data_IF_840034807752
#
_entry.id   IF_840034807752
#
_cell.length_a   1.000
_cell.length_b   1.000
_cell.length_c   1.000
_cell.angle_alpha   90.00
_cell.angle_beta   90.00
_cell.angle_gamma   90.00
#
_symmetry.space_group_name_H-M   'P 1'
#
loop_
_entity.id
_entity.type
_entity.pdbx_description
1 polymer ?
#
# COMPACT_ATOMS: atom_id res chain seq x y z
N UNK A 1 -15.10 5.69 25.33
CA UNK A 1 -15.60 7.20 24.21
C UNK A 1 -15.42 6.04 22.91
N UNK A 2 -16.70 6.06 22.29
CA UNK A 2 -16.97 5.75 20.94
C UNK A 2 -16.17 6.32 19.98
N UNK A 3 -15.63 5.71 19.07
CA UNK A 3 -14.05 6.73 18.36
C UNK A 3 -14.53 7.60 17.70
N UNK A 4 -16.75 7.70 16.94
CA UNK A 4 -17.26 8.56 16.35
C UNK A 4 -16.90 10.23 16.89
N UNK A 5 -17.26 9.92 18.37
CA UNK A 5 -17.43 11.82 19.20
C UNK A 5 -15.94 12.17 18.89
N UNK A 6 -15.03 11.58 19.08
CA UNK A 6 -13.32 12.30 18.86
C UNK A 6 -13.36 12.77 17.27
N UNK A 7 -13.75 12.00 15.93
CA UNK A 7 -13.49 12.31 15.18
C UNK A 7 -14.66 13.89 15.07
N UNK A 8 -15.98 13.67 15.51
CA UNK A 8 -16.58 15.09 14.86
C UNK A 8 -16.52 16.28 16.13
N UNK A 9 -15.87 16.31 17.41
CA UNK A 9 -15.13 16.88 17.84
C UNK A 9 -13.66 17.33 17.49
N UNK A 10 -13.19 16.58 16.41
CA UNK A 10 -11.92 16.91 16.08
C UNK A 10 -12.38 17.85 14.48
N UNK A 11 -13.09 17.23 13.87
CA UNK A 11 -13.82 18.25 12.52
C UNK A 11 -14.35 19.39 13.21
N UNK A 12 -14.59 19.74 14.25
CA UNK A 12 -15.25 20.81 15.01
C UNK A 12 -14.21 21.89 15.18
N UNK A 13 -13.48 21.51 15.68
CA UNK A 13 -11.57 22.49 16.27
C UNK A 13 -11.24 22.07 15.11
N UNK A 14 -10.87 21.93 13.83
CA UNK A 14 -10.41 21.79 12.83
C UNK A 14 -11.00 23.10 12.14
N UNK A 15 -12.08 23.29 11.55
CA UNK A 15 -12.97 23.72 11.47
C UNK A 15 -12.95 25.70 11.89
N UNK A 16 -13.27 25.23 13.40
CA UNK A 16 -12.81 26.50 13.99
C UNK A 16 -11.17 26.80 13.68
N UNK A 17 -10.66 26.38 13.75
CA UNK A 17 -8.63 26.66 14.07
C UNK A 17 -8.70 27.01 12.49
N UNK A 18 -9.42 26.64 11.78
CA UNK A 18 -9.05 26.93 9.89
C UNK A 18 -9.90 28.47 9.59
N UNK A 19 -10.33 29.06 10.05
CA UNK A 19 -11.37 30.47 10.32
C UNK A 19 -9.64 31.22 10.69
N UNK A 20 -8.76 31.29 11.22
CA UNK A 20 -7.96 31.92 11.79
C UNK A 20 -6.65 31.92 10.93
N UNK A 21 -6.03 30.57 9.64
CA UNK A 21 -4.79 30.48 9.17
C UNK A 21 -5.06 31.24 8.05
N UNK A 22 -4.11 32.03 7.72
CA UNK A 22 -3.49 32.21 6.51
C UNK A 22 -3.62 31.88 5.31
N UNK A 23 -4.22 32.46 4.04
CA UNK A 23 -4.83 31.34 2.94
C UNK A 23 -3.65 30.55 2.50
N UNK A 24 -2.35 30.81 2.38
CA UNK A 24 -1.70 30.07 1.78
C UNK A 24 -1.60 28.66 2.57
N UNK A 25 -1.61 29.06 4.50
CA UNK A 25 -1.40 27.51 4.91
C UNK A 25 -2.75 26.67 5.08
N UNK A 26 -3.72 27.49 3.99
CA UNK A 26 -4.95 26.73 4.31
C UNK A 26 -4.62 25.54 2.96
N UNK A 27 -4.39 26.45 2.21
CA UNK A 27 -4.39 25.64 1.03
C UNK A 27 -3.32 24.65 0.77
N UNK A 28 -2.37 24.43 1.36
CA UNK A 28 -1.10 23.63 1.71
C UNK A 28 -1.29 22.53 2.31
N UNK A 29 -2.34 22.88 3.46
CA UNK A 29 -2.88 21.57 4.83
C UNK A 29 -4.10 20.82 3.62
N UNK A 30 -4.60 21.93 2.75
CA UNK A 30 -5.96 21.55 1.73
C UNK A 30 -5.23 20.42 0.83
N UNK A 31 -4.13 20.22 0.18
CA UNK A 31 -2.96 19.50 -0.41
C UNK A 31 -2.67 18.23 0.32
N UNK A 32 -1.96 18.46 1.77
CA UNK A 32 -1.33 17.49 2.40
C UNK A 32 -2.94 16.43 2.79
N UNK A 33 -4.30 17.03 2.61
CA UNK A 33 -5.21 16.48 2.82
C UNK A 33 -5.66 14.96 1.97
N UNK A 34 -5.31 16.37 0.59
CA UNK A 34 -5.62 15.35 -0.60
C UNK A 34 -4.47 14.01 -0.60
N UNK A 35 -3.43 14.36 -0.34
CA UNK A 35 -2.36 13.47 -0.87
C UNK A 35 -2.13 12.55 0.17
N UNK A 36 -2.85 12.53 1.61
CA UNK A 36 -2.83 11.57 2.88
C UNK A 36 -3.51 11.20 2.22
N UNK A 37 -5.07 11.05 1.47
CA UNK A 37 -6.25 10.22 1.25
C UNK A 37 -5.36 9.17 0.07
N UNK A 38 -5.08 9.51 -0.58
CA UNK A 38 -4.36 8.51 -1.95
C UNK A 38 -3.27 7.87 -1.08
N UNK A 39 -2.54 8.29 -0.20
CA UNK A 39 -1.25 7.61 0.93
C UNK A 39 -1.88 6.73 1.76
N UNK A 40 -2.97 6.78 2.58
CA UNK A 40 -4.22 5.95 3.10
C UNK A 40 -4.65 4.58 2.55
N UNK A 41 -4.90 5.03 0.71
CA UNK A 41 -5.19 3.66 -0.34
C UNK A 41 -3.80 3.31 -0.13
N UNK A 42 -2.51 3.82 -0.26
CA UNK A 42 -1.32 3.05 -1.06
C UNK A 42 -1.15 2.19 0.43
N UNK A 43 -0.74 2.89 1.68
CA UNK A 43 -0.65 2.38 3.20
C UNK A 43 -1.86 0.31 2.86
N UNK A 44 -2.90 0.79 2.69
CA UNK A 44 -3.95 -0.51 2.51
C UNK A 44 -2.96 -1.06 1.24
N UNK A 45 -3.00 -0.99 0.19
CA UNK A 45 -2.40 -1.71 -1.00
C UNK A 45 -0.80 -1.96 -0.46
N UNK A 46 -0.04 -1.26 -0.56
CA UNK A 46 1.28 -1.97 -0.02
C UNK A 46 1.99 -2.09 1.17
N UNK A 47 1.36 -1.46 1.94
CA UNK A 47 1.71 -1.88 3.63
C UNK A 47 1.24 -3.12 4.27
N UNK A 48 -0.51 -3.25 3.77
CA UNK A 48 -1.16 -4.56 4.69
C UNK A 48 -1.51 -5.42 3.49
N UNK A 49 -1.35 -4.86 1.93
CA UNK A 49 -1.88 -5.90 1.28
C UNK A 49 -0.38 -6.60 0.32
N UNK A 50 0.67 -5.92 0.72
CA UNK A 50 1.87 -6.23 0.08
C UNK A 50 2.20 -6.34 -1.37
N UNK A 51 1.25 -5.22 -2.06
CA UNK A 51 1.11 -5.16 -3.06
C UNK A 51 2.16 -3.67 -4.06
N UNK A 52 2.64 -3.35 -4.26
CA UNK A 52 3.70 -1.96 -4.66
C UNK A 52 3.03 -1.82 -5.82
N UNK A 53 2.42 -0.31 -6.06
CA UNK A 53 1.52 0.51 -7.44
C UNK A 53 2.31 1.62 -7.30
N UNK A 54 2.68 2.33 -8.40
CA UNK A 54 3.27 3.41 -9.18
C UNK A 54 2.20 3.96 -9.32
N UNK A 55 0.69 3.59 -10.13
CA UNK A 55 -0.17 4.46 -11.10
C UNK A 55 -1.13 4.93 -10.33
N UNK A 56 -1.39 4.91 -9.09
CA UNK A 56 -2.77 5.91 -8.13
C UNK A 56 -2.60 7.43 -8.89
N UNK A 57 -1.52 7.74 -9.47
CA UNK A 57 -1.91 9.34 -9.94
C UNK A 57 -2.97 9.57 -11.26
N UNK A 58 -3.13 8.22 -11.95
CA UNK A 58 -4.29 8.06 -12.93
C UNK A 58 -5.48 7.57 -12.15
N UNK A 59 -5.66 7.11 -11.17
CA UNK A 59 -6.43 7.00 -10.47
C UNK A 59 -7.04 8.41 -10.12
N UNK A 60 -6.00 8.98 -9.56
CA UNK A 60 -6.67 10.71 -9.02
C UNK A 60 -7.25 11.26 -10.15
N UNK A 61 -6.88 11.42 -11.73
CA UNK A 61 -7.23 11.49 -12.74
C UNK A 61 -8.51 11.35 -13.56
N UNK A 62 -8.98 10.34 -13.30
CA UNK A 62 -10.15 9.49 -13.32
C UNK A 62 -11.04 9.94 -12.78
N UNK A 63 -10.77 10.27 -11.55
CA UNK A 63 -12.06 11.21 -10.36
C UNK A 63 -11.87 12.59 -11.06
N UNK A 64 -10.72 13.01 -11.33
CA UNK A 64 -11.03 14.64 -11.54
C UNK A 64 -11.31 14.78 -13.04
N UNK A 65 -10.78 13.85 -14.07
CA UNK A 65 -11.66 14.74 -15.18
C UNK A 65 -12.99 13.91 -15.48
N UNK A 66 -13.39 12.78 -14.89
CA UNK A 66 -15.08 12.72 -15.25
C UNK A 66 -16.15 13.42 -14.10
N UNK A 67 -15.10 14.52 -13.18
CA UNK A 67 -15.80 15.44 -12.31
C UNK A 67 -16.15 16.74 -13.55
N UNK A 68 -14.80 17.11 -14.06
CA UNK A 68 -14.78 18.18 -15.10
C UNK A 68 -15.71 17.78 -16.30
N UNK A 69 -15.46 16.64 -16.62
CA UNK A 69 -16.36 16.52 -18.35
C UNK A 69 -17.88 16.34 -17.72
N UNK A 70 -18.58 15.79 -16.68
CA UNK A 70 -19.79 16.05 -16.39
C UNK A 70 -20.28 17.36 -15.85
N UNK A 71 -19.57 18.59 -15.37
CA UNK A 71 -19.69 20.01 -15.09
C UNK A 71 -19.62 20.95 -16.35
N UNK A 72 -18.43 20.67 -17.06
CA UNK A 72 -18.23 21.61 -18.23
C UNK A 72 -18.60 20.85 -19.87
N UNK A 73 -18.64 19.29 -19.93
CA UNK A 73 -19.34 19.12 -21.27
C UNK A 73 -20.25 19.61 -21.96
N UNK A 74 -21.12 19.88 -22.90
CA UNK A 74 -22.45 20.42 -23.77
C UNK A 74 -23.03 19.50 -23.39
N UNK A 75 -22.77 18.11 -24.14
CA UNK A 75 -23.08 16.61 -23.74
C UNK A 75 -24.27 16.42 -22.44
N UNK A 76 -22.73 16.49 -21.14
CA UNK A 76 -23.74 16.02 -20.34
C UNK A 76 -24.54 17.56 -19.77
N UNK A 77 -24.19 18.32 -20.01
CA UNK A 77 -25.18 19.31 -20.28
C UNK A 77 -26.62 19.60 -20.72
N UNK A 78 -26.50 18.69 -21.75
CA UNK A 78 -28.16 18.15 -22.34
C UNK A 78 -28.55 17.23 -21.66
N UNK A 79 -27.93 16.45 -21.24
CA UNK A 79 -28.43 15.17 -20.24
C UNK A 79 -29.16 15.42 -19.28
N UNK A 80 -28.02 16.31 -18.37
CA UNK A 80 -28.92 16.50 -16.94
C UNK A 80 -29.97 17.70 -17.13
N UNK A 81 -29.87 18.53 -17.97
CA UNK A 81 -30.66 19.75 -18.34
C UNK A 81 -31.81 19.78 -17.49
N UNK A 82 -32.84 18.72 -16.92
CA UNK A 82 -33.65 18.68 -16.02
C UNK A 82 -33.02 19.21 -14.28
N UNK A 83 -31.97 18.85 -14.07
CA UNK A 83 -30.93 19.07 -12.69
C UNK A 83 -30.37 20.07 -12.52
N UNK A 84 -30.85 20.81 -11.13
CA UNK A 84 -29.71 22.09 -10.55
C UNK A 84 -28.31 21.60 -10.95
N UNK A 85 -27.89 22.74 -11.56
CA UNK A 85 -26.16 22.56 -11.75
C UNK A 85 -25.45 22.64 -10.68
N UNK A 86 -25.73 22.53 -9.46
CA UNK A 86 -24.99 22.96 -7.93
C UNK A 86 -25.13 21.03 -7.77
N UNK A 87 -25.95 20.41 -8.39
CA UNK A 87 -25.65 18.36 -8.18
C UNK A 87 -24.84 18.10 -9.11
N UNK A 88 -24.20 18.67 -11.00
CA UNK A 88 -23.52 18.23 -11.58
C UNK A 88 -22.08 17.80 -10.46
N UNK A 89 -21.37 18.34 -9.73
CA UNK A 89 -20.26 17.79 -9.09
C UNK A 89 -20.53 16.33 -8.13
N UNK A 90 -21.54 16.26 -7.76
CA UNK A 90 -21.63 14.89 -6.82
C UNK A 90 -22.06 13.52 -7.87
N UNK A 91 -22.78 13.82 -9.50
CA UNK A 91 -22.87 13.32 -10.64
C UNK A 91 -21.53 12.81 -10.65
N UNK A 92 -20.71 14.10 -10.86
CA UNK A 92 -19.30 13.66 -11.27
C UNK A 92 -18.67 13.16 -10.61
N UNK A 93 -18.35 12.83 -9.27
CA UNK A 93 -18.22 12.10 -7.88
C UNK A 93 -18.58 10.35 -8.27
N UNK A 94 -20.24 10.77 -8.46
CA UNK A 94 -20.43 9.07 -8.77
C UNK A 94 -19.92 8.46 -9.79
N UNK A 95 -19.89 9.63 -11.26
CA UNK A 95 -19.15 8.67 -12.42
C UNK A 95 -17.98 8.40 -11.99
N UNK A 96 -17.17 9.09 -11.84
CA UNK A 96 -15.81 9.14 -11.59
C UNK A 96 -15.24 7.74 -10.42
N UNK A 97 -16.12 7.68 -9.49
CA UNK A 97 -16.30 6.53 -8.47
C UNK A 97 -16.59 5.27 -9.36
N UNK A 98 -17.72 5.27 -10.45
CA UNK A 98 -17.67 4.34 -11.20
C UNK A 98 -17.28 3.72 -12.04
N UNK A 99 -16.45 4.76 -13.12
CA UNK A 99 -15.42 4.56 -13.90
C UNK A 99 -13.96 4.08 -13.66
N UNK A 100 -13.54 4.54 -12.46
CA UNK A 100 -12.17 4.34 -11.27
C UNK A 100 -12.88 2.32 -11.00
N UNK A 101 -13.62 2.40 -10.26
CA UNK A 101 -13.96 1.05 -10.37
C UNK A 101 -13.74 0.05 -11.02
N UNK A 102 -14.19 0.49 -12.47
CA UNK A 102 -14.44 -0.63 -13.44
C UNK A 102 -12.97 -0.22 -13.99
N UNK A 103 -12.47 0.47 -14.10
CA UNK A 103 -10.92 0.40 -14.70
C UNK A 103 -9.99 -0.46 -13.72
N UNK A 104 -10.02 0.09 -12.41
CA UNK A 104 -9.50 -0.52 -11.24
C UNK A 104 -9.41 -2.29 -11.37
N UNK A 105 -10.61 -2.61 -11.86
CA UNK A 105 -11.62 -4.06 -11.32
C UNK A 105 -10.36 -4.18 -12.97
N UNK A 106 -10.83 -4.20 -13.94
CA UNK A 106 -10.21 -4.73 -15.64
C UNK A 106 -8.39 -4.91 -14.86
N UNK A 107 -7.82 -3.44 -14.89
CA UNK A 107 -6.61 -3.28 -14.49
C UNK A 107 -5.77 -4.53 -13.49
N UNK A 108 -6.89 -4.71 -12.65
CA UNK A 108 -6.27 -5.73 -11.45
C UNK A 108 -6.12 -6.95 -11.95
N UNK A 109 -7.74 -7.07 -12.46
CA UNK A 109 -7.58 -8.56 -13.10
C UNK A 109 -6.32 -8.81 -13.83
N UNK A 110 -5.95 -7.91 -14.84
CA UNK A 110 -5.17 -8.34 -15.79
C UNK A 110 -3.82 -8.53 -15.03
N UNK A 111 -3.37 -7.63 -14.23
CA UNK A 111 -2.15 -7.27 -13.64
C UNK A 111 -1.80 -8.00 -12.24
N UNK A 112 -3.01 -8.20 -11.30
CA UNK A 112 -2.56 -9.07 -10.20
C UNK A 112 -2.60 -10.27 -10.19
N UNK A 113 -2.75 -10.65 -11.76
CA UNK A 113 -1.95 -12.23 -11.83
C UNK A 113 -0.38 -12.43 -12.05
N UNK A 114 -0.20 -10.84 -12.42
CA UNK A 114 1.32 -11.11 -12.46
C UNK A 114 2.01 -11.06 -10.99
N UNK A 115 3.03 -11.78 -10.92
CA UNK A 115 3.99 -11.85 -9.52
C UNK A 115 5.47 -11.25 -9.97
N UNK A 116 5.89 -11.13 -7.77
CA UNK A 116 7.14 -10.48 -7.64
C UNK A 116 6.91 -8.79 -8.71
N UNK A 117 8.42 -8.44 -9.34
CA UNK A 117 8.42 -7.79 -10.01
C UNK A 117 7.82 -6.64 -11.32
N UNK A 118 7.18 -7.75 -11.76
CA UNK A 118 6.21 -7.62 -12.53
C UNK A 118 4.67 -6.51 -12.47
N UNK A 119 4.46 -6.66 -10.99
CA UNK A 119 3.33 -5.92 -10.78
C UNK A 119 3.47 -4.35 -10.56
N UNK A 120 4.31 -4.05 -10.57
CA UNK A 120 4.97 -2.42 -9.95
C UNK A 120 5.21 -2.21 -11.87
N UNK A 121 5.93 -3.04 -12.39
CA UNK A 121 5.91 -2.39 -13.90
C UNK A 121 5.08 -2.48 -14.99
N UNK A 122 3.67 -3.05 -14.51
CA UNK A 122 2.85 -3.17 -14.90
C UNK A 122 1.75 -1.77 -15.01
N UNK A 123 1.45 -1.59 -13.32
CA UNK A 123 1.21 -0.13 -12.60
C UNK A 123 2.03 1.28 -13.34
N UNK A 124 3.13 1.08 -13.70
CA UNK A 124 3.69 2.17 -14.35
C UNK A 124 3.43 2.52 -15.95
N UNK A 125 3.27 0.68 -16.64
CA UNK A 125 2.57 1.48 -18.07
C UNK A 125 0.80 1.75 -18.32
N UNK A 126 0.29 1.36 -17.29
CA UNK A 126 -0.98 1.86 -17.32
C UNK A 126 -1.32 3.20 -16.80
N UNK A 127 0.13 3.63 -15.69
CA UNK A 127 -0.27 4.75 -15.27
C UNK A 127 0.11 5.99 -16.30
N UNK A 128 1.27 5.64 -17.15
CA UNK A 128 1.29 6.41 -18.17
C UNK A 128 0.47 6.60 -19.22
N UNK A 129 -0.31 5.51 -19.61
CA UNK A 129 -0.89 5.24 -20.33
C UNK A 129 -2.33 6.32 -20.50
N UNK A 130 -2.89 6.09 -19.12
CA UNK A 130 -4.29 7.27 -18.64
C UNK A 130 -3.64 8.32 -18.62
N UNK A 131 -1.99 8.66 -18.46
CA UNK A 131 -1.61 10.03 -18.24
C UNK A 131 -1.96 10.53 -20.15
N UNK A 132 -0.94 9.36 -20.91
CA UNK A 132 -1.60 9.93 -22.62
C UNK A 132 -2.74 10.09 -22.98
N UNK A 133 -3.87 9.29 -22.42
CA UNK A 133 -5.14 9.35 -22.94
C UNK A 133 -5.61 10.82 -22.21
N UNK A 134 -5.51 10.99 -21.38
CA UNK A 134 -5.76 12.53 -20.52
C UNK A 134 -5.19 13.59 -21.41
N UNK A 135 -3.95 13.65 -21.71
CA UNK A 135 -3.34 14.66 -22.85
C UNK A 135 -3.42 14.43 -24.24
N UNK A 136 -4.25 13.47 -24.52
CA UNK A 136 -4.45 13.63 -26.15
C UNK A 136 -5.99 13.47 -26.44
N UNK A 137 -6.81 13.49 -25.87
CA UNK A 137 -8.34 12.99 -25.90
C UNK A 137 -8.87 14.95 -25.80
N UNK A 138 -9.36 15.32 -26.67
CA UNK A 138 -9.98 16.69 -27.25
C UNK A 138 -11.47 17.04 -26.24
N UNK A 139 -12.02 15.69 -25.94
CA UNK A 139 -13.21 15.88 -25.38
C UNK A 139 -12.45 16.40 -23.81
N UNK A 140 -11.39 15.79 -23.08
CA UNK A 140 -10.66 16.21 -21.82
C UNK A 140 -9.92 17.71 -21.99
N UNK A 141 -9.79 18.68 -23.04
CA UNK A 141 -9.60 19.52 -22.95
C UNK A 141 -7.83 19.04 -23.38
N UNK A 142 -7.37 18.51 -23.42
CA UNK A 142 -5.67 18.05 -24.42
C UNK A 142 -4.96 18.34 -22.95
N UNK A 143 -3.49 18.94 -23.30
CA UNK A 143 -2.27 18.99 -22.30
C UNK A 143 -2.69 20.84 -21.86
N UNK A 144 -3.67 21.72 -22.68
CA UNK A 144 -4.22 22.65 -22.01
C UNK A 144 -5.18 22.63 -20.81
N UNK A 145 -5.63 21.42 -20.71
CA UNK A 145 -6.55 21.40 -19.74
C UNK A 145 -7.99 22.27 -19.30
N UNK A 146 -9.25 22.04 -18.82
CA UNK A 146 -10.32 22.41 -18.87
C UNK A 146 -10.07 23.15 -17.45
N UNK A 147 -11.23 24.51 -17.58
CA UNK A 147 -10.98 25.69 -16.62
C UNK A 147 -12.60 26.02 -16.40
N UNK A 148 -12.75 26.73 -15.51
CA UNK A 148 -14.18 27.10 -15.04
C UNK A 148 -15.11 25.57 -14.42
N UNK A 149 -14.60 25.15 -14.12
CA UNK A 149 -15.44 23.87 -12.80
C UNK A 149 -15.95 24.60 -12.11
N UNK A 150 -17.47 24.59 -11.35
CA UNK A 150 -18.20 25.12 -10.50
C UNK A 150 -18.03 24.65 -9.44
N UNK A 151 -18.42 25.75 -8.45
CA UNK A 151 -18.30 25.10 -6.91
C UNK A 151 -19.07 24.10 -6.36
N UNK A 152 -18.68 23.16 -5.56
CA UNK A 152 -19.60 22.19 -5.08
C UNK A 152 -20.75 23.37 -4.35
N UNK A 153 -21.58 22.43 -4.16
CA UNK A 153 -22.50 22.92 -3.42
C UNK A 153 -23.56 22.04 -2.81
N UNK A 154 -23.47 22.30 -1.24
CA UNK A 154 -24.25 21.38 -0.20
C UNK A 154 -25.16 21.89 0.49
N UNK A 155 -26.36 21.64 0.49
CA UNK A 155 -27.59 22.02 1.03
C UNK A 155 -27.47 23.71 0.58
N UNK A 156 -27.34 24.24 -0.64
CA UNK A 156 -27.85 25.25 -0.79
C UNK A 156 -26.15 26.32 -0.71
N UNK A 157 -25.63 25.90 0.19
CA UNK A 157 -24.31 26.63 0.21
C UNK A 157 -23.43 26.49 -0.08
N UNK A 158 -22.58 27.56 -0.86
CA UNK A 158 -21.45 27.22 -2.00
C UNK A 158 -20.11 26.73 -1.46
N UNK A 159 -19.50 25.90 -1.31
CA UNK A 159 -18.07 25.85 -0.77
C UNK A 159 -16.91 26.03 -1.82
N UNK A 160 -17.46 27.26 -1.98
CA UNK A 160 -16.06 28.63 -3.66
C UNK A 160 -15.04 28.80 -2.31
N UNK A 161 -15.08 28.99 -1.18
CA UNK A 161 -13.94 29.30 -0.18
C UNK A 161 -13.18 28.16 -0.10
N UNK A 162 -11.71 28.53 -0.44
CA UNK A 162 -11.10 27.02 -0.31
C UNK A 162 -10.68 26.42 1.47
N UNK A 163 -11.20 27.65 2.06
CA UNK A 163 -11.39 27.00 3.39
C UNK A 163 -12.18 26.18 4.01
N UNK A 164 -13.61 26.64 3.73
CA UNK A 164 -14.77 25.60 3.47
C UNK A 164 -14.06 24.04 2.96
N UNK A 165 -14.04 23.98 1.83
CA UNK A 165 -13.22 22.79 0.86
C UNK A 165 -12.13 22.22 1.63
N UNK A 166 -11.33 22.92 2.47
CA UNK A 166 -10.56 22.40 2.87
C UNK A 166 -10.85 21.93 4.11
N UNK A 167 -11.81 22.11 5.06
CA UNK A 167 -12.67 21.18 5.93
C UNK A 167 -13.05 20.31 5.74
N UNK A 168 -13.84 20.22 4.26
CA UNK A 168 -14.54 18.82 4.05
C UNK A 168 -13.46 17.81 3.73
N UNK A 169 -12.36 18.30 2.77
CA UNK A 169 -11.08 17.22 2.89
C UNK A 169 -10.45 16.82 3.62
N UNK A 170 -10.46 17.43 5.08
CA UNK A 170 -9.60 16.30 6.02
C UNK A 170 -10.95 15.98 6.36
N UNK A 171 -12.31 15.96 6.86
CA UNK A 171 -13.44 15.38 7.44
C UNK A 171 -13.38 14.30 6.12
N UNK A 172 -13.52 14.24 4.97
CA UNK A 172 -13.53 12.79 3.99
C UNK A 172 -12.55 12.05 4.16
N UNK A 173 -11.09 12.55 4.70
CA UNK A 173 -9.94 11.92 4.90
C UNK A 173 -9.99 11.25 6.37
N UNK A 174 -10.64 11.93 7.48
CA UNK A 174 -10.41 11.01 8.93
C UNK A 174 -11.89 10.07 8.43
N UNK A 175 -12.83 10.05 8.00
CA UNK A 175 -13.78 9.23 7.31
C UNK A 175 -13.71 8.00 7.29
N UNK A 176 -12.57 8.05 5.76
CA UNK A 176 -11.78 6.98 5.06
C UNK A 176 -10.49 6.43 6.08
N UNK A 177 -9.93 7.33 6.70
CA UNK A 177 -9.10 6.66 8.24
C UNK A 177 -10.50 5.21 9.02
N UNK A 178 -11.21 6.01 9.56
CA UNK A 178 -12.09 5.73 10.26
C UNK A 178 -12.65 4.42 9.53
N UNK A 179 -13.42 4.48 8.56
CA UNK A 179 -13.69 3.60 7.72
C UNK A 179 -12.80 2.22 7.35
N UNK A 180 -11.30 2.33 7.35
CA UNK A 180 -10.34 1.39 6.34
C UNK A 180 -10.03 1.48 8.02
N UNK A 181 -10.01 1.75 9.16
CA UNK A 181 -9.68 0.93 10.37
C UNK A 181 -10.61 0.07 11.26
N UNK A 182 -11.95 0.21 10.74
CA UNK A 182 -13.08 -0.38 11.00
C UNK A 182 -12.61 -1.88 9.94
N UNK A 183 -12.50 -1.91 8.64
CA UNK A 183 -12.10 -2.73 7.84
C UNK A 183 -11.32 -3.59 8.15
N UNK A 184 -9.96 -2.94 8.84
CA UNK A 184 -8.69 -3.82 9.22
C UNK A 184 -9.23 -4.42 10.12
N UNK A 185 -9.34 -4.20 10.96
CA UNK A 185 -10.22 -4.93 12.75
C UNK A 185 -11.53 -6.03 12.01
N UNK A 186 -11.97 -5.89 10.81
CA UNK A 186 -13.20 -7.13 10.48
C UNK A 186 -12.64 -8.34 10.01
N UNK A 187 -13.25 -9.43 9.26
CA UNK A 187 -12.77 -11.03 9.26
C UNK A 187 -12.34 -10.32 7.55
N UNK A 188 -12.90 -9.08 6.61
CA UNK A 188 -11.79 -9.47 5.67
C UNK A 188 -10.52 -8.30 6.10
N UNK A 189 -10.33 -7.68 7.04
CA UNK A 189 -9.14 -7.21 7.34
C UNK A 189 -8.23 -7.90 7.69
N UNK A 190 -8.46 -9.09 8.35
CA UNK A 190 -7.57 -9.94 8.55
C UNK A 190 -7.04 -11.49 7.36
N UNK A 191 -8.04 -11.20 6.69
CA UNK A 191 -7.73 -11.72 5.08
C UNK A 191 -6.72 -10.76 4.31
N UNK A 192 -7.04 -9.89 4.29
CA UNK A 192 -5.88 -8.87 3.84
C UNK A 192 -4.79 -8.72 4.20
N UNK A 193 -4.78 -9.00 5.54
CA UNK A 193 -3.43 -8.73 6.19
C UNK A 193 -2.54 -10.08 6.26
N UNK A 194 -3.58 -11.39 5.69
CA UNK A 194 -3.02 -12.64 5.72
C UNK A 194 -2.13 -12.77 4.15
N UNK A 195 -2.60 -12.13 3.31
CA UNK A 195 -1.83 -12.20 2.04
C UNK A 195 -0.21 -11.70 2.23
N UNK A 196 -0.02 -10.60 2.79
CA UNK A 196 1.46 -10.45 3.15
C UNK A 196 2.18 -11.47 3.45
N UNK A 197 1.70 -12.47 4.56
CA UNK A 197 2.57 -13.56 5.24
C UNK A 197 3.16 -14.57 4.35
N UNK A 198 2.15 -15.25 3.02
CA UNK A 198 2.32 -15.52 1.83
C UNK A 198 1.27 -16.25 1.08
N UNK A 199 1.24 -16.04 0.44
CA UNK A 199 -0.14 -16.75 -0.55
C UNK A 199 -0.73 -17.84 -0.31
N UNK A 200 0.56 -18.82 -0.20
CA UNK A 200 0.14 -20.17 -0.42
C UNK A 200 -0.67 -20.60 1.01
N UNK A 201 0.05 -20.38 2.18
CA UNK A 201 -0.48 -20.01 3.56
C UNK A 201 -1.55 -19.36 3.84
N UNK A 202 -2.17 -18.34 2.99
CA UNK A 202 -3.28 -17.42 3.38
C UNK A 202 -4.66 -18.62 2.45
N UNK A 203 -4.37 -19.31 1.15
CA UNK A 203 -4.73 -19.94 0.43
C UNK A 203 -5.49 -21.42 0.89
N UNK A 204 -4.29 -21.86 1.54
CA UNK A 204 -4.40 -23.13 2.74
C UNK A 204 -5.37 -23.38 3.95
N UNK A 205 -5.24 -21.60 4.27
CA UNK A 205 -6.53 -21.02 5.08
C UNK A 205 -7.81 -20.77 4.64
N UNK A 206 -7.87 -21.27 3.67
CA UNK A 206 -9.42 -20.67 2.62
C UNK A 206 -9.38 -19.54 2.29
N UNK A 207 -8.95 -18.19 2.42
CA UNK A 207 -8.45 -17.07 1.87
C UNK A 207 -7.97 -16.92 0.06
N UNK A 208 -9.41 -16.50 -0.60
CA UNK A 208 -9.47 -16.25 -1.96
C UNK A 208 -8.62 -15.12 -2.03
N UNK A 209 -7.40 -15.32 -2.13
CA UNK A 209 -6.14 -14.46 -2.37
C UNK A 209 -6.50 -13.83 -3.85
N UNK A 210 -6.70 -14.02 -4.64
CA UNK A 210 -7.01 -13.46 -6.05
C UNK A 210 -7.76 -11.80 -6.03
N UNK A 211 -9.20 -12.59 -4.99
CA UNK A 211 -10.17 -11.44 -5.06
C UNK A 211 -9.53 -10.57 -3.99
N UNK A 212 -8.91 -10.64 -2.81
CA UNK A 212 -8.74 -10.04 -1.87
C UNK A 212 -8.10 -8.69 -2.52
N UNK A 213 -7.24 -9.62 -3.34
CA UNK A 213 -5.99 -8.57 -3.68
C UNK A 213 -6.85 -7.88 -4.71
N UNK A 214 -7.69 -7.94 -5.81
CA UNK A 214 -8.93 -6.75 -6.55
C UNK A 214 -9.09 -6.07 -5.68
N UNK A 215 -9.76 -6.63 -5.12
CA UNK A 215 -11.16 -5.86 -3.42
C UNK A 215 -9.44 -4.51 -3.37
N UNK A 216 -8.59 -4.86 -2.55
CA UNK A 216 -7.84 -4.05 -2.19
C UNK A 216 -7.20 -2.73 -3.28
N UNK A 217 -6.52 -3.49 -4.03
CA UNK A 217 -6.78 -2.77 -5.48
C UNK A 217 -7.73 -1.51 -5.73
N UNK A 218 -9.13 -2.24 -5.95
CA UNK A 218 -10.34 -1.13 -6.48
C UNK A 218 -10.16 -0.26 -5.02
N UNK A 219 -10.30 -0.88 -4.38
CA UNK A 219 -10.44 0.47 -2.47
C UNK A 219 -9.56 1.56 -2.65
N UNK A 220 -8.35 1.03 -2.66
CA UNK A 220 -6.98 2.05 -3.05
C UNK A 220 -7.19 3.26 -4.38
N UNK A 221 -7.53 2.60 -5.62
CA UNK A 221 -8.15 3.23 -6.61
C UNK A 221 -9.17 4.31 -6.03
N UNK A 222 -10.46 4.29 -5.73
CA UNK A 222 -11.51 4.96 -5.12
C UNK A 222 -10.63 6.06 -4.26
N UNK A 223 -10.30 5.68 -3.14
CA UNK A 223 -9.61 6.50 -2.72
C UNK A 223 -8.72 7.48 -3.41
N UNK A 224 -8.13 7.32 -4.20
CA UNK A 224 -7.68 8.25 -5.11
C UNK A 224 -8.36 9.15 -6.07
N UNK A 225 -9.50 8.13 -6.85
CA UNK A 225 -10.79 8.97 -7.30
C UNK A 225 -11.10 9.99 -6.71
N UNK A 226 -11.37 9.93 -5.36
CA UNK A 226 -11.97 10.27 -4.28
C UNK A 226 -11.29 11.69 -3.87
N UNK A 227 -10.05 11.44 -3.88
CA UNK A 227 -8.91 12.52 -3.78
C UNK A 227 -9.02 13.70 -5.08
N UNK A 228 -9.18 13.43 -6.34
CA UNK A 228 -9.24 13.52 -7.70
C UNK A 228 -10.38 14.27 -7.79
N UNK A 229 -11.52 14.20 -7.21
CA UNK A 229 -13.10 14.73 -7.70
C UNK A 229 -12.77 16.11 -6.39
N UNK A 230 -12.27 16.18 -5.08
CA UNK A 230 -11.94 16.92 -4.05
C UNK A 230 -10.80 17.55 -4.56
N UNK A 231 -9.57 17.60 -5.39
CA UNK A 231 -8.60 18.23 -6.35
C UNK A 231 -9.45 19.07 -6.88
N UNK A 232 -9.89 18.73 -7.73
CA UNK A 232 -10.44 19.50 -8.90
C UNK A 232 -11.51 20.76 -8.55
N UNK A 233 -12.44 20.17 -8.02
CA UNK A 233 -12.90 21.29 -6.80
C UNK A 233 -12.36 22.37 -6.21
N UNK A 234 -11.03 22.14 -5.86
CA UNK A 234 -10.29 23.01 -4.95
C UNK A 234 -9.47 23.93 -5.78
N UNK A 235 -8.68 23.63 -7.07
CA UNK A 235 -7.94 23.81 -8.02
C UNK A 235 -9.13 24.85 -9.20
N UNK A 236 -10.61 24.15 -9.00
CA UNK A 236 -11.35 24.43 -10.27
C UNK A 236 -10.98 24.53 -11.92
N UNK A 237 -9.80 24.04 -12.07
CA UNK A 237 -9.11 23.31 -13.44
C UNK A 237 -8.17 21.52 -13.29
N UNK A 238 -8.18 21.15 -14.49
CA UNK A 238 -7.82 20.18 -14.55
C UNK A 238 -6.56 20.05 -15.73
N UNK A 239 -5.50 19.69 -15.84
CA UNK A 239 -4.66 19.58 -16.38
C UNK A 239 -4.08 17.75 -16.20
N UNK A 240 -3.18 17.25 -16.89
CA UNK A 240 -2.80 16.19 -17.05
C UNK A 240 -1.67 15.83 -15.90
N UNK A 241 -0.83 17.40 -16.04
CA UNK A 241 0.47 17.03 -15.03
C UNK A 241 0.06 16.56 -14.24
N UNK A 242 -0.54 16.63 -13.31
CA UNK A 242 -0.47 16.73 -11.85
C UNK A 242 -0.96 15.10 -11.19
N UNK A 243 -1.05 14.16 -12.66
CA UNK A 243 -1.53 12.55 -12.58
C UNK A 243 -0.24 11.87 -13.45
N UNK A 244 0.34 12.23 -13.45
CA UNK A 244 1.86 12.04 -14.68
C UNK A 244 2.75 10.95 -13.42
N UNK A 245 3.32 9.77 -13.64
CA UNK A 245 4.19 8.83 -13.12
C UNK A 245 4.83 9.46 -11.85
N UNK A 246 5.92 10.48 -11.56
CA UNK A 246 6.63 11.13 -10.99
C UNK A 246 5.51 11.33 -9.75
N UNK A 247 4.15 11.88 -9.53
CA UNK A 247 3.57 12.40 -8.74
C UNK A 247 3.04 10.84 -8.11
N UNK A 248 2.97 9.81 -9.21
CA UNK A 248 2.65 8.47 -8.44
C UNK A 248 3.05 7.71 -7.36
N UNK A 249 4.61 8.47 -8.01
CA UNK A 249 5.88 8.15 -7.26
C UNK A 249 6.09 8.24 -5.45
N UNK A 250 5.79 10.20 -6.15
CA UNK A 250 5.45 10.74 -4.49
C UNK A 250 4.79 10.06 -3.65
N UNK A 251 3.41 9.85 -3.99
CA UNK A 251 2.59 9.28 -3.06
C UNK A 251 2.95 8.02 -2.85
N UNK A 252 3.35 7.20 -3.40
CA UNK A 252 4.06 5.90 -2.68
C UNK A 252 5.46 6.27 -1.61
N UNK A 253 5.91 7.08 -1.79
CA UNK A 253 6.77 7.82 -0.81
C UNK A 253 6.04 7.85 0.15
N UNK A 254 5.20 8.96 0.16
CA UNK A 254 4.40 9.53 1.43
C UNK A 254 4.11 8.12 2.30
N UNK A 255 3.72 7.04 1.70
CA UNK A 255 3.02 5.82 1.93
C UNK A 255 3.77 5.86 2.87
N UNK A 256 5.38 5.06 2.40
CA UNK A 256 6.43 4.37 2.94
C UNK A 256 7.30 4.98 4.05
N UNK A 257 7.12 5.91 3.63
CA UNK A 257 8.32 7.43 4.50
C UNK A 257 7.53 7.51 5.81
N UNK A 258 5.97 7.52 5.73
CA UNK A 258 5.09 7.96 6.94
C UNK A 258 5.21 6.51 7.51
N UNK A 259 5.33 5.11 7.11
CA UNK A 259 5.02 4.00 7.75
C UNK A 259 4.21 2.83 7.04
N UNK A 260 4.48 2.58 6.17
CA UNK A 260 3.82 1.50 4.82
C UNK A 260 2.75 0.69 6.05
N UNK A 261 2.50 0.18 7.13
CA UNK A 261 1.70 -0.58 8.10
C UNK A 261 0.86 0.26 9.06
N UNK A 262 0.77 1.48 8.78
CA UNK A 262 0.04 2.57 9.98
C UNK A 262 -0.41 3.61 8.92
N UNK A 263 -2.18 4.04 9.13
CA UNK A 263 -3.15 4.59 8.04
C UNK A 263 -2.40 6.25 8.82
N UNK A 264 -2.00 6.29 9.97
CA UNK A 264 -1.83 7.64 10.25
C UNK A 264 -0.24 7.99 9.98
N UNK A 265 0.32 6.94 9.72
CA UNK A 265 1.39 7.36 9.41
C UNK A 265 1.72 7.98 7.10
N UNK A 266 0.47 7.43 7.08
CA UNK A 266 0.26 8.05 5.83
C UNK A 266 0.24 9.91 6.02
N UNK A 267 -1.04 10.13 6.38
CA UNK A 267 -0.81 11.76 6.93
C UNK A 267 0.20 12.27 7.41
N UNK A 268 1.01 11.26 8.46
CA UNK A 268 2.68 12.05 8.61
C UNK A 268 3.97 12.33 7.61
N UNK A 269 3.18 11.05 6.43
CA UNK A 269 4.63 10.96 5.14
C UNK A 269 3.86 11.92 4.33
N UNK A 270 2.45 12.25 4.34
CA UNK A 270 2.05 13.40 3.20
C UNK A 270 2.64 14.50 3.66
N UNK A 271 2.34 14.95 4.90
CA UNK A 271 2.72 16.15 5.59
C UNK A 271 3.86 16.41 5.47
N UNK A 272 5.34 15.68 5.81
CA UNK A 272 6.48 15.62 5.72
C UNK A 272 7.10 15.99 4.39
N UNK A 273 6.41 15.16 3.34
CA UNK A 273 7.09 15.37 2.41
C UNK A 273 6.19 16.67 1.43
N UNK A 274 5.04 17.03 1.93
CA UNK A 274 4.30 18.08 1.06
C UNK A 274 5.40 19.15 1.58
N UNK A 275 5.09 19.26 2.86
CA UNK A 275 6.03 20.76 3.45
C UNK A 275 7.80 20.48 3.20
N UNK A 276 8.55 19.61 3.37
CA UNK A 276 10.06 19.41 2.64
C UNK A 276 10.01 19.69 1.05
N UNK A 277 9.21 19.26 0.56
CA UNK A 277 9.09 19.88 -1.36
C UNK A 277 9.18 21.65 -1.02
N UNK A 278 7.98 22.04 -0.58
CA UNK A 278 7.98 23.68 -0.44
C UNK A 278 8.74 24.34 0.37
N UNK A 279 9.58 23.51 1.36
CA UNK A 279 10.77 24.50 1.85
C UNK A 279 11.83 24.30 0.84
N UNK A 280 12.23 23.09 0.20
CA UNK A 280 13.25 23.18 -0.61
C UNK A 280 12.81 23.54 -1.98
N UNK A 281 11.54 24.03 -2.48
CA UNK A 281 11.41 24.63 -3.68
C UNK A 281 11.82 26.69 -3.43
N UNK A 282 12.03 26.87 -2.36
CA UNK A 282 12.03 27.99 -1.75
C UNK A 282 13.86 28.11 -1.45
N UNK A 283 13.86 27.26 -0.32
CA UNK A 283 15.87 27.30 -0.34
C UNK A 283 16.94 26.81 -1.41
N UNK A 284 16.63 25.55 -2.37
CA UNK A 284 17.24 25.61 -3.63
C UNK A 284 17.85 26.64 -4.32
N UNK A 285 17.18 27.73 -4.97
CA UNK A 285 17.18 28.56 -5.59
C UNK A 285 18.19 29.16 -5.26
N UNK A 286 17.80 29.35 -3.97
CA UNK A 286 18.81 30.60 -3.05
C UNK A 286 20.19 30.20 -3.08
N UNK A 287 20.29 28.34 -2.23
CA UNK A 287 21.79 28.00 -2.37
C UNK A 287 22.47 28.15 -3.73
N UNK A 288 21.55 27.55 -4.72
CA UNK A 288 22.43 27.20 -5.94
C UNK A 288 22.42 28.33 -6.67
N UNK A 289 22.21 29.32 -6.97
CA UNK A 289 21.72 30.49 -7.63
C UNK A 289 20.88 30.04 -8.88
N UNK A 290 20.74 29.12 -9.21
CA UNK A 290 19.98 28.51 -10.84
C UNK A 290 18.90 28.03 -10.39
N UNK A 291 17.51 28.31 -11.40
CA UNK A 291 16.22 27.73 -11.16
C UNK A 291 16.50 25.94 -11.89
N UNK A 292 16.73 25.25 -10.97
CA UNK A 292 16.53 23.80 -11.51
C UNK A 292 15.68 22.93 -10.61
N UNK A 293 15.24 21.84 -11.69
CA UNK A 293 14.68 20.77 -10.49
C UNK A 293 15.22 19.97 -9.86
N UNK A 294 16.14 20.67 -8.42
CA UNK A 294 17.26 19.63 -8.00
C UNK A 294 16.44 19.37 -6.56
N UNK A 295 15.13 19.62 -6.49
CA UNK A 295 14.20 18.91 -4.88
C UNK A 295 14.30 17.37 -5.66
N UNK A 296 14.18 17.55 -6.86
CA UNK A 296 14.23 15.54 -7.18
C UNK A 296 15.13 14.59 -6.55
N UNK A 297 16.87 15.09 -6.78
CA UNK A 297 17.60 14.77 -6.04
C UNK A 297 18.10 14.69 -4.52
N UNK A 298 17.32 15.58 -4.11
CA UNK A 298 17.32 15.97 -2.57
C UNK A 298 15.88 15.03 -2.11
N UNK A 299 15.01 14.59 -2.90
CA UNK A 299 14.05 13.96 -2.40
C UNK A 299 14.98 12.39 -2.66
N UNK A 300 15.38 12.18 -3.63
CA UNK A 300 16.06 10.50 -3.87
C UNK A 300 16.87 10.11 -2.75
N UNK A 301 17.47 11.26 -2.62
CA UNK A 301 19.11 11.60 -1.09
C UNK A 301 18.18 10.79 0.16
N UNK A 302 17.08 11.85 -0.04
CA UNK A 302 16.27 11.61 1.58
C UNK A 302 15.29 10.11 1.84
N UNK A 303 15.35 9.97 0.22
CA UNK A 303 14.49 8.53 0.50
C UNK A 303 15.48 8.01 1.07
N UNK A 304 16.73 7.48 -0.12
CA UNK A 304 17.92 6.55 0.59
C UNK A 304 17.94 6.71 2.38
N UNK A 305 17.98 7.71 2.71
CA UNK A 305 18.31 7.78 4.44
C UNK A 305 17.23 7.57 5.49
N UNK A 306 16.02 7.77 4.80
CA UNK A 306 14.67 7.39 5.98
C UNK A 306 14.16 5.79 5.56
N UNK A 307 14.70 4.85 4.31
CA UNK A 307 14.47 3.78 4.07
C UNK A 307 15.92 3.13 5.10
N UNK A 308 17.03 3.39 4.80
CA UNK A 308 17.85 2.56 5.97
C UNK A 308 18.16 2.83 7.12
N UNK A 309 17.52 4.40 7.72
CA UNK A 309 17.40 4.23 9.18
C UNK A 309 15.87 3.91 9.95
N UNK A 310 14.99 3.70 8.84
CA UNK A 310 13.80 3.66 9.11
C UNK A 310 12.93 2.80 8.55
N UNK A 311 13.51 1.45 8.54
CA UNK A 311 12.36 0.79 7.32
C UNK A 311 11.25 0.66 7.38
N UNK A 312 10.44 0.35 8.56
CA UNK A 312 9.18 0.43 9.00
C UNK A 312 8.56 1.89 8.99
N UNK A 313 8.91 3.02 8.38
CA UNK A 313 8.71 4.20 8.23
C UNK A 313 8.82 4.86 9.36
N UNK A 314 8.45 6.52 9.69
CA UNK A 314 8.67 7.17 10.92
C UNK A 314 7.72 7.19 11.98
N UNK A 315 6.35 6.47 11.31
CA UNK A 315 4.97 6.54 12.51
C UNK A 315 5.55 5.68 13.56
N UNK A 316 6.09 4.39 13.53
CA UNK A 316 6.44 3.50 14.58
C UNK A 316 7.69 4.45 15.64
N UNK A 317 8.40 5.00 14.83
CA UNK A 317 9.22 5.87 15.64
C UNK A 317 9.05 6.35 16.81
N UNK A 318 7.98 7.52 16.09
CA UNK A 318 6.82 8.67 16.93
C UNK A 318 6.05 7.42 17.81
N UNK A 319 5.23 7.16 17.07
CA UNK A 319 4.43 6.40 18.42
C UNK A 319 5.62 5.83 19.34
N UNK A 320 6.54 5.19 19.25
CA UNK A 320 7.35 4.40 20.58
C UNK A 320 7.67 5.64 21.57
N UNK A 321 8.28 6.84 20.56
CA UNK A 321 8.72 8.06 21.65
C UNK A 321 7.08 8.66 22.39
N UNK A 322 6.19 8.57 22.04
CA UNK A 322 4.80 9.16 22.60
C UNK A 322 4.38 8.09 23.30
N UNK A 323 4.30 7.23 23.59
CA UNK A 323 4.26 6.05 24.46
C UNK A 323 5.27 5.86 25.79
N UNK A 324 6.38 6.24 25.58
CA UNK A 324 7.54 6.42 26.03
C UNK A 324 7.12 7.16 27.34
N UNK A 325 6.79 8.36 26.37
CA UNK A 325 6.34 9.72 27.34
C UNK A 325 5.74 9.93 27.89
N UNK A 326 4.17 9.49 27.43
CA UNK A 326 2.65 9.08 28.06
C UNK A 326 2.86 7.98 28.86
N UNK A 327 3.47 7.15 29.08
CA UNK A 327 3.09 6.09 29.70
C UNK A 327 4.73 5.68 30.59
N UNK A 328 4.57 6.31 31.86
CA UNK A 328 5.99 5.71 32.90
C UNK A 328 5.81 4.16 33.26
N UNK A 329 6.83 3.47 32.62
CA UNK A 329 7.15 1.97 32.62
C UNK A 329 5.74 1.56 33.57
N UNK A 330 4.87 0.67 33.00
CA UNK A 330 4.16 -0.51 33.33
C UNK A 330 5.29 -1.42 34.24
N UNK A 331 5.44 -1.40 35.00
CA UNK A 331 6.33 -2.50 35.49
C UNK A 331 5.91 -4.13 34.84
N UNK A 332 7.09 -4.21 34.66
CA UNK A 332 6.69 -6.39 33.59
C UNK A 332 5.69 -6.56 33.89
N UNK A 333 4.83 -7.01 33.23
CA UNK A 333 3.86 -7.86 34.53
C UNK A 333 3.94 -8.91 34.70
N UNK A 334 4.52 -9.21 35.81
CA UNK A 334 5.00 -10.10 36.29
C UNK A 334 3.78 -11.51 35.74
N UNK A 335 4.12 -12.78 34.73
CA UNK A 335 3.58 -13.37 34.63
C UNK A 335 3.48 -14.38 35.50
N UNK A 336 1.89 -13.93 36.22
CA UNK A 336 1.52 -14.84 37.28
C UNK A 336 1.70 -16.00 36.87
N UNK A 337 2.77 -17.18 37.42
CA UNK A 337 2.83 -18.51 37.10
C UNK A 337 1.77 -19.22 38.35
N UNK A 338 0.25 -18.20 37.60
CA UNK A 338 -0.63 -19.29 38.16
C UNK A 338 -1.50 -20.23 37.96
N UNK A 339 -1.43 -21.76 37.89
CA UNK A 339 -2.27 -22.58 36.74
C UNK A 339 -1.39 -23.38 36.15
N UNK A 340 -1.14 -24.43 36.70
CA UNK A 340 -0.51 -25.22 35.96
C UNK A 340 -0.33 -25.34 34.48
N UNK A 341 0.79 -24.62 33.89
CA UNK A 341 0.54 -24.54 32.62
C UNK A 341 0.96 -26.61 32.30
N UNK A 342 -0.10 -26.93 32.00
CA UNK A 342 0.33 -28.00 30.97
C UNK A 342 1.58 -27.93 30.48
N UNK A 343 2.15 -29.32 31.42
CA UNK A 343 3.29 -29.24 30.28
C UNK A 343 3.56 -29.85 28.88
N UNK A 344 3.62 -29.02 27.98
CA UNK A 344 3.67 -29.76 26.22
C UNK A 344 4.44 -30.86 26.63
N UNK A 345 4.05 -32.19 26.46
CA UNK A 345 4.87 -33.09 26.27
C UNK A 345 6.31 -32.76 25.46
N UNK A 346 7.21 -32.94 26.49
CA UNK A 346 8.74 -32.61 25.55
C UNK A 346 9.25 -33.45 24.84
N UNK A 347 8.98 -33.36 23.36
CA UNK A 347 9.40 -34.23 22.56
C UNK A 347 11.15 -34.55 23.00
N UNK A 348 11.19 -36.12 23.09
CA UNK A 348 12.22 -36.58 23.36
C UNK A 348 13.11 -36.32 21.97
N UNK A 349 14.39 -35.57 22.50
CA UNK A 349 15.11 -34.62 21.58
C UNK A 349 16.07 -36.59 20.87
N UNK A 350 16.47 -36.45 19.88
CA UNK A 350 17.32 -37.34 19.53
C UNK A 350 18.48 -37.08 20.27
N UNK A 351 19.55 -38.45 20.93
CA UNK A 351 20.64 -38.04 21.42
C UNK A 351 21.69 -37.80 20.59
N UNK A 352 22.41 -36.80 20.86
CA UNK A 352 23.69 -36.12 20.17
C UNK A 352 24.71 -36.81 19.85
N UNK A 353 24.81 -36.80 18.17
CA UNK A 353 25.74 -37.71 17.07
C UNK A 353 24.73 -38.61 16.19
N UNK A 354 23.68 -39.11 17.15
CA UNK A 354 22.68 -39.56 15.94
C UNK A 354 22.22 -39.02 14.55
N UNK A 355 22.38 -40.14 13.56
CA UNK A 355 21.94 -39.39 12.28
C UNK A 355 20.44 -39.13 12.15
N UNK A 356 19.86 -38.04 11.66
CA UNK A 356 18.89 -37.15 11.67
C UNK A 356 18.05 -37.42 10.41
N UNK A 357 19.19 -36.34 9.41
CA UNK A 357 18.27 -36.36 7.99
C UNK A 357 19.31 -37.15 7.43
N UNK A 358 19.04 -37.77 6.10
CA UNK A 358 20.00 -37.95 5.58
C UNK A 358 19.73 -37.62 3.72
N UNK A 359 20.38 -37.18 3.09
CA UNK A 359 19.84 -37.19 1.27
C UNK A 359 21.21 -37.82 0.66
N UNK A 360 20.72 -38.82 -0.21
CA UNK A 360 21.65 -40.10 -0.70
C UNK A 360 21.41 -39.06 -2.07
N UNK A 361 22.31 -38.81 -3.21
CA UNK A 361 22.24 -38.76 -4.22
C UNK A 361 21.39 -38.32 -4.88
N UNK A 362 20.89 -36.85 -4.26
CA UNK A 362 19.36 -36.38 -4.64
C UNK A 362 19.69 -35.62 -6.06
N UNK A 363 19.18 -35.71 -6.66
CA UNK A 363 19.24 -35.08 -7.80
C UNK A 363 17.98 -33.96 -8.31
N UNK A 364 17.54 -33.14 -8.34
CA UNK A 364 16.44 -32.60 -9.06
C UNK A 364 16.96 -32.31 -10.63
N UNK A 365 15.97 -32.45 -11.34
CA UNK A 365 15.72 -32.04 -13.35
C UNK A 365 14.71 -31.32 -12.89
N UNK A 366 14.31 -30.01 -13.76
CA UNK A 366 13.23 -29.35 -14.44
C UNK A 366 13.69 -28.97 -15.67
N UNK A 367 12.90 -29.92 -16.76
CA UNK A 367 13.19 -30.09 -18.29
C UNK A 367 14.56 -30.16 -18.50
N UNK A 368 15.28 -29.40 -18.79
CA UNK A 368 16.30 -29.49 -19.48
C UNK A 368 17.54 -28.71 -18.71
N UNK A 369 17.24 -28.31 -17.45
CA UNK A 369 17.51 -28.00 -16.46
C UNK A 369 18.08 -28.68 -15.04
N UNK A 370 19.46 -29.57 -14.75
CA UNK A 370 19.97 -29.66 -13.76
C UNK A 370 20.44 -28.45 -12.63
N UNK A 371 19.47 -28.41 -11.29
CA UNK A 371 19.41 -27.45 -10.33
C UNK A 371 20.08 -28.46 -9.65
N UNK A 372 20.00 -29.32 -9.02
CA UNK A 372 21.36 -30.25 -8.24
C UNK A 372 21.49 -31.77 -9.17
N UNK A 373 22.53 -32.06 -8.98
CA UNK A 373 23.40 -33.22 -9.37
C UNK A 373 23.45 -33.73 -7.76
N UNK A 374 23.06 -35.16 -7.64
CA UNK A 374 23.67 -36.00 -6.89
C UNK A 374 24.09 -36.02 -5.80
N UNK A 375 23.60 -34.99 -4.88
CA UNK A 375 23.87 -34.40 -4.28
C UNK A 375 23.59 -35.14 -2.48
N UNK A 376 24.68 -35.29 -1.63
CA UNK A 376 24.94 -36.16 -0.51
C UNK A 376 24.89 -34.92 0.92
N UNK A 377 24.54 -35.14 1.82
CA UNK A 377 24.10 -34.56 2.59
C UNK A 377 23.64 -35.72 4.27
N UNK A 378 24.63 -35.56 5.20
CA UNK A 378 24.11 -35.89 6.24
C UNK A 378 23.97 -34.97 7.56
N UNK A 379 23.02 -35.09 8.23
CA UNK A 379 22.83 -34.41 9.58
C UNK A 379 22.96 -34.84 10.96
N UNK A 380 23.38 -34.46 11.93
CA UNK A 380 22.85 -35.74 13.28
C UNK A 380 22.50 -34.56 14.12
N UNK A 381 22.13 -35.32 15.41
CA UNK A 381 21.45 -34.23 16.07
C UNK A 381 22.95 -33.34 16.94
N UNK A 382 22.17 -32.02 17.30
CA UNK A 382 23.53 -31.18 17.88
C UNK A 382 24.00 -30.07 16.80
N UNK A 383 24.08 -30.82 14.98
CA UNK A 383 24.84 -30.22 14.54
C UNK A 383 24.31 -29.25 13.95
N UNK A 384 25.11 -28.32 13.29
CA UNK A 384 24.28 -27.07 12.76
C UNK A 384 25.46 -27.15 11.62
N UNK A 385 24.45 -27.23 10.22
CA UNK A 385 24.92 -27.16 9.02
C UNK A 385 25.12 -25.62 8.42
N UNK A 386 25.69 -25.28 7.45
CA UNK A 386 24.97 -24.20 6.50
C UNK A 386 25.62 -24.60 4.82
N UNK A 387 24.27 -24.56 4.30
CA UNK A 387 24.46 -24.97 2.77
C UNK A 387 25.00 -23.53 1.76
N UNK A 388 25.80 -23.26 1.88
CA UNK A 388 26.38 -21.65 1.24
C UNK A 388 26.85 -22.03 -0.40
N UNK A 389 26.77 -21.08 -1.13
CA UNK A 389 26.78 -20.68 -2.41
C UNK A 389 26.06 -19.76 -3.20
N UNK A 390 26.45 -19.16 -4.69
CA UNK A 390 26.05 -18.04 -5.28
C UNK A 390 24.60 -18.28 -5.69
N UNK A 391 23.82 -17.18 -6.11
CA UNK A 391 22.72 -17.09 -6.51
C UNK A 391 22.16 -18.27 -7.49
N UNK A 392 21.34 -18.99 -7.67
CA UNK A 392 21.06 -20.27 -8.62
C UNK A 392 22.23 -21.54 -8.23
N UNK A 393 22.81 -21.86 -7.48
CA UNK A 393 23.30 -22.57 -7.55
C UNK A 393 22.28 -23.53 -6.86
N UNK A 394 21.40 -23.39 -6.84
CA UNK A 394 20.49 -24.87 -6.42
C UNK A 394 19.55 -25.13 -4.88
N UNK A 395 20.24 -24.10 -3.84
CA UNK A 395 20.05 -24.27 -2.42
C UNK A 395 18.55 -24.02 -2.43
N UNK A 396 18.07 -23.13 -2.63
CA UNK A 396 16.43 -23.24 -1.98
C UNK A 396 15.75 -24.70 -2.64
N UNK A 397 16.46 -25.33 -3.78
CA UNK A 397 16.00 -26.54 -4.40
C UNK A 397 16.11 -27.74 -3.52
N UNK A 398 17.54 -27.66 -3.30
CA UNK A 398 17.91 -28.84 -2.10
C UNK A 398 16.81 -28.81 -0.75
N UNK A 399 16.71 -27.62 -0.55
CA UNK A 399 16.05 -27.47 0.87
C UNK A 399 14.67 -27.73 0.42
N UNK A 400 13.39 -27.78 -0.20
CA UNK A 400 12.25 -27.92 -0.92
C UNK A 400 12.37 -29.62 -0.79
N UNK A 401 13.55 -29.95 -1.51
CA UNK A 401 13.59 -31.77 -1.73
C UNK A 401 13.64 -31.63 0.29
N UNK A 402 14.57 -31.96 1.02
CA UNK A 402 14.93 -32.01 2.06
C UNK A 402 13.72 -32.09 3.08
N UNK A 403 12.65 -30.41 2.65
CA UNK A 403 11.81 -30.67 3.80
C UNK A 403 10.58 -31.25 3.05
N UNK A 404 10.42 -31.79 1.89
CA UNK A 404 8.87 -32.68 0.97
C UNK A 404 8.33 -31.64 0.78
N UNK A 405 8.85 -30.26 0.51
CA UNK A 405 7.71 -29.22 -0.33
C UNK A 405 7.83 -29.82 -1.93
N UNK A 406 9.00 -30.14 -2.55
CA UNK A 406 9.27 -30.81 -4.02
C UNK A 406 9.78 -32.41 -3.75
N UNK A 407 9.95 -32.95 -4.39
CA UNK A 407 10.19 -34.39 -4.60
C UNK A 407 11.38 -34.25 -5.64
N UNK A 408 12.52 -34.95 -4.59
CA UNK A 408 13.62 -35.07 -6.06
C UNK A 408 13.44 -36.24 -7.12
N UNK A 409 14.03 -35.78 -8.34
CA UNK A 409 13.79 -36.79 -9.30
C UNK A 409 15.03 -38.23 -9.13
N UNK A 410 15.55 -38.06 -8.49
CA UNK A 410 16.63 -39.33 -8.14
C UNK A 410 17.14 -39.40 -6.88
N UNK A 411 17.69 -39.98 -5.97
CA UNK A 411 18.00 -40.31 -5.00
C UNK A 411 17.00 -40.58 -3.73
N UNK A 412 17.54 -40.19 -2.74
CA UNK A 412 16.52 -40.60 -1.36
C UNK A 412 16.88 -39.86 -0.78
N UNK A 413 15.69 -39.15 0.40
CA UNK A 413 16.15 -38.31 1.63
C UNK A 413 15.26 -39.39 2.95
N UNK A 414 16.19 -39.33 3.82
CA UNK A 414 15.73 -39.96 4.92
C UNK A 414 15.62 -39.13 6.43
N UNK A 415 14.80 -39.27 6.96
CA UNK A 415 14.66 -38.81 8.04
C UNK A 415 14.35 -39.59 9.25
N UNK A 416 15.11 -39.17 10.33
CA UNK A 416 14.71 -40.52 11.74
C UNK A 416 14.96 -41.71 11.16
N UNK A 417 15.78 -42.40 9.99
CA UNK A 417 16.04 -43.63 9.43
C UNK A 417 14.42 -43.71 8.46
N UNK A 418 13.76 -42.81 8.39
CA UNK A 418 12.24 -43.16 7.46
C UNK A 418 12.87 -42.82 6.26
N UNK A 419 12.46 -43.65 5.06
CA UNK A 419 12.68 -43.16 3.77
C UNK A 419 11.41 -42.54 3.35
N UNK A 420 11.92 -41.18 3.21
CA UNK A 420 10.96 -39.85 3.05
C UNK A 420 10.03 -39.60 1.69
N UNK A 421 10.23 -39.92 0.53
CA UNK A 421 10.30 -40.08 -0.96
C UNK A 421 8.86 -40.05 -1.15
N UNK A 422 8.06 -38.77 -1.98
CA UNK A 422 6.69 -38.92 -1.63
C UNK A 422 5.91 -38.34 -0.75
N UNK A 423 6.63 -38.63 0.26
CA UNK A 423 6.13 -37.74 1.94
C UNK A 423 5.66 -36.72 1.53
N UNK A 424 4.36 -36.00 2.10
CA UNK A 424 4.38 -34.30 1.99
C UNK A 424 4.68 -33.64 3.25
N UNK A 425 5.12 -32.20 3.11
CA UNK A 425 5.66 -31.48 4.56
C UNK A 425 5.07 -31.46 5.42
N UNK A 426 3.92 -32.09 5.52
CA UNK A 426 3.69 -32.64 6.96
C UNK A 426 4.01 -33.85 7.65
N UNK A 427 4.59 -34.93 7.00
CA UNK A 427 5.08 -35.82 7.41
C UNK A 427 6.59 -35.92 7.88
N UNK A 428 7.29 -34.56 7.24
CA UNK A 428 8.36 -34.29 7.81
C UNK A 428 8.13 -33.67 9.11
N UNK A 429 7.35 -32.22 9.00
CA UNK A 429 7.12 -31.71 10.09
C UNK A 429 6.47 -32.92 11.53
N UNK A 430 5.48 -34.04 11.41
CA UNK A 430 5.24 -34.95 11.95
C UNK A 430 6.36 -35.95 13.28
N UNK A 431 7.79 -35.90 11.78
CA UNK A 431 8.97 -36.58 12.39
C UNK A 431 10.02 -35.54 12.93
N UNK A 432 9.68 -33.93 13.25
CA UNK A 432 10.65 -32.94 13.82
C UNK A 432 11.51 -32.12 13.13
N UNK A 433 10.92 -32.15 11.55
CA UNK A 433 12.02 -31.29 10.73
C UNK A 433 10.96 -29.90 10.75
#
# INVERSE_FOLDING_TARGET
>A
MKPMHLVVAFIVLLGAVWGFLPPFTVTLLSYIGLYALVAVGLVMLTGVGGMTSFGQAAFVGLGAYATAWITLSPEAAQWLAALPKGIYPWIGLLLGLAVTALVAWVLGAVTLRLSGHYLPLGTIAWGLSLYYVFGNLEVLGGFTGLSGIPPLEVFGVSLASPRLLGVVIWAVLLVAIWGLHNLLDSREGRAIRALKSGRLMAESMGVDTARQRIKVFVLAALLAALSGWLYVLLQRFVNPTPFALNIGIEYLFMAVVGGSGHLWGAVLGATLITLLKEQLQDWLPRLLGSSGNFEIVVFGLLMLLVLQRAPNGLWPMLASATRRLLRPQAAPRQLVAGGGVATLDQRQLPPPGQQVLQAQQVTKRFAGLVANNAVDLDVRAGEVHALIGPNGAGKSTFFNMISGVDDPTEGQVRLMGQVMAGKPSRAFAALGL
#
